data_IF_038740421213
#
_entry.id   IF_038740421213
#
_cell.length_a   1.000
_cell.length_b   1.000
_cell.length_c   1.000
_cell.angle_alpha   90.00
_cell.angle_beta   90.00
_cell.angle_gamma   90.00
#
_symmetry.space_group_name_H-M   'P 1'
#
loop_
_entity.id
_entity.type
_entity.pdbx_description
1 polymer ?
#
# COMPACT_ATOMS: atom_id res chain seq x y z
N UNK A 1 25.77 -44.70 15.53
CA UNK A 1 26.41 -43.69 14.49
C UNK A 1 24.81 -43.56 14.23
N UNK A 2 24.35 -42.41 15.10
CA UNK A 2 22.94 -41.78 14.66
C UNK A 2 23.07 -40.38 14.07
N UNK A 3 23.15 -39.90 12.83
CA UNK A 3 23.36 -38.83 12.08
C UNK A 3 22.51 -37.38 12.46
N UNK A 4 22.69 -36.89 13.27
CA UNK A 4 22.24 -35.26 13.30
C UNK A 4 21.76 -34.81 12.58
N UNK A 5 20.47 -34.62 12.25
CA UNK A 5 19.68 -33.89 11.86
C UNK A 5 20.30 -32.01 12.04
N UNK A 6 20.43 -31.55 10.80
CA UNK A 6 20.74 -30.38 10.93
C UNK A 6 19.87 -29.30 11.39
N UNK A 7 19.75 -28.85 12.66
CA UNK A 7 18.59 -27.78 13.24
C UNK A 7 18.50 -26.66 12.39
N UNK A 8 17.47 -26.58 11.43
CA UNK A 8 17.60 -25.48 10.40
C UNK A 8 16.29 -24.52 11.53
N UNK A 9 17.31 -23.75 12.33
CA UNK A 9 16.89 -22.51 13.42
C UNK A 9 16.25 -21.70 12.17
N UNK A 10 15.12 -21.47 12.22
CA UNK A 10 14.03 -20.54 11.77
C UNK A 10 14.31 -19.47 12.41
N UNK A 11 15.29 -18.44 10.88
CA UNK A 11 15.69 -17.25 11.44
C UNK A 11 14.41 -16.03 11.68
N UNK A 12 13.86 -15.68 12.76
CA UNK A 12 12.76 -15.20 13.04
C UNK A 12 13.34 -13.44 12.68
N UNK A 13 12.36 -13.34 11.28
CA UNK A 13 12.32 -12.51 10.64
C UNK A 13 12.61 -10.66 11.69
N UNK A 14 13.38 -9.99 11.41
CA UNK A 14 13.78 -8.68 12.43
C UNK A 14 12.15 -8.11 12.28
N UNK A 15 11.78 -7.65 13.31
CA UNK A 15 10.60 -6.35 13.58
C UNK A 15 10.34 -5.49 12.22
N UNK A 16 9.43 -4.93 11.71
CA UNK A 16 9.35 -3.85 10.98
C UNK A 16 9.91 -3.03 11.63
N UNK A 17 10.83 -2.42 10.77
CA UNK A 17 11.41 -0.75 11.60
C UNK A 17 10.27 0.43 10.91
N UNK A 18 9.92 1.29 11.97
CA UNK A 18 9.16 2.36 11.43
C UNK A 18 9.91 3.24 11.20
N UNK A 19 10.92 3.61 11.05
CA UNK A 19 11.58 4.14 10.22
C UNK A 19 12.58 3.74 8.84
N UNK A 20 12.46 4.55 7.08
CA UNK A 20 13.00 3.94 6.41
C UNK A 20 14.40 3.97 6.35
N UNK A 21 14.71 2.82 5.96
CA UNK A 21 16.15 2.99 5.13
C UNK A 21 16.65 4.01 4.18
N UNK A 22 17.84 4.64 4.29
CA UNK A 22 18.01 5.52 3.46
C UNK A 22 17.95 5.35 1.48
N UNK A 23 17.22 6.18 1.16
CA UNK A 23 17.69 5.60 -0.49
C UNK A 23 19.19 6.06 -0.65
N UNK A 24 19.36 4.76 -1.72
CA UNK A 24 20.24 4.75 -2.25
C UNK A 24 20.48 5.36 -3.73
N UNK A 25 21.44 6.78 -3.77
CA UNK A 25 21.22 7.41 -5.14
C UNK A 25 20.41 8.54 -5.09
N UNK A 26 19.35 8.91 -3.95
CA UNK A 26 18.39 10.01 -3.74
C UNK A 26 17.47 9.71 -4.07
N UNK A 27 16.19 10.23 -4.20
CA UNK A 27 15.21 10.27 -5.01
C UNK A 27 14.95 10.64 -6.28
N UNK A 28 14.02 9.71 -7.09
CA UNK A 28 13.46 10.16 -8.39
C UNK A 28 12.33 10.42 -8.12
N UNK A 29 11.33 10.42 -7.49
CA UNK A 29 10.07 10.93 -7.61
C UNK A 29 9.98 11.61 -5.87
N UNK A 30 9.41 12.67 -6.17
CA UNK A 30 8.87 13.25 -4.86
C UNK A 30 7.38 13.38 -4.79
N UNK A 31 6.48 12.99 -3.62
CA UNK A 31 4.88 13.02 -4.06
C UNK A 31 4.55 12.97 -2.71
N UNK A 32 3.12 14.59 -2.31
CA UNK A 32 2.78 14.77 -0.92
C UNK A 32 1.18 13.66 -1.39
N UNK A 33 1.26 12.53 -0.37
CA UNK A 33 0.34 11.96 0.01
C UNK A 33 -0.48 12.05 0.97
N UNK A 34 -1.38 12.70 1.08
CA UNK A 34 -2.81 13.54 1.85
C UNK A 34 -3.55 13.16 1.68
N UNK A 35 -4.78 12.94 3.02
CA UNK A 35 -5.57 12.82 3.47
C UNK A 35 -5.82 10.86 3.28
N UNK A 36 -5.00 9.76 3.79
CA UNK A 36 -4.53 8.96 3.69
C UNK A 36 -5.33 7.74 4.44
N UNK A 37 -6.36 7.02 4.18
CA UNK A 37 -7.32 6.24 4.99
C UNK A 37 -6.78 4.83 4.20
N UNK A 38 -6.71 4.32 5.55
CA UNK A 38 -5.91 2.59 5.74
C UNK A 38 -6.92 1.66 5.63
N UNK A 39 -7.81 0.94 5.80
CA UNK A 39 -8.65 -0.12 5.36
C UNK A 39 -8.11 -1.39 5.61
N UNK A 40 -7.97 -2.30 6.35
CA UNK A 40 -7.10 -3.45 6.38
C UNK A 40 -7.89 -5.02 7.29
N UNK A 41 -8.13 -6.03 6.07
CA UNK A 41 -8.25 -6.62 6.49
C UNK A 41 -7.52 -7.92 6.51
N UNK A 42 -7.60 -9.34 7.67
CA UNK A 42 -6.64 -10.72 7.14
C UNK A 42 -7.31 -10.94 6.64
N UNK A 43 -5.99 -11.95 5.82
CA UNK A 43 -6.13 -12.90 4.85
C UNK A 43 -5.05 -13.83 5.58
N UNK A 44 -5.42 -15.11 4.74
CA UNK A 44 -4.77 -16.47 5.19
C UNK A 44 -3.91 -16.04 4.18
N UNK A 45 -2.73 -16.57 3.55
CA UNK A 45 -1.24 -16.28 2.84
C UNK A 45 -1.73 -17.10 1.86
N UNK A 46 -2.88 -18.60 1.76
CA UNK A 46 -3.08 -18.98 0.30
C UNK A 46 -3.85 -18.17 -0.39
N UNK A 47 -4.54 -17.22 0.11
CA UNK A 47 -5.74 -16.33 -0.56
C UNK A 47 -4.77 -15.32 -1.37
N UNK A 48 -3.33 -15.16 -0.74
CA UNK A 48 -2.85 -13.78 -1.40
C UNK A 48 -1.30 -14.43 -2.67
N UNK A 49 -0.82 -15.46 -1.96
CA UNK A 49 0.23 -15.95 -2.45
C UNK A 49 0.09 -15.91 -3.66
N UNK A 50 -0.98 -17.25 -4.66
CA UNK A 50 -1.20 -16.81 -5.99
C UNK A 50 -0.69 -15.29 -6.65
N UNK A 51 -1.70 -14.58 -6.31
CA UNK A 51 -1.64 -13.13 -7.35
C UNK A 51 -0.25 -12.53 -6.52
N UNK A 52 1.18 -12.63 -6.37
CA UNK A 52 2.19 -12.02 -5.77
C UNK A 52 3.03 -12.42 -7.44
N UNK A 53 3.65 -11.38 -7.66
CA UNK A 53 5.32 -11.68 -8.40
C UNK A 53 5.73 -12.60 -7.96
N UNK A 54 6.47 -13.13 -9.17
CA UNK A 54 7.85 -13.85 -8.84
C UNK A 54 8.30 -13.66 -7.81
N UNK A 55 8.94 -14.39 -7.25
CA UNK A 55 10.26 -14.18 -5.76
C UNK A 55 9.78 -13.54 -5.01
N UNK A 56 8.36 -12.77 -5.19
CA UNK A 56 7.63 -12.14 -3.73
C UNK A 56 6.96 -13.30 -2.44
N UNK A 57 6.79 -13.39 -1.89
CA UNK A 57 6.04 -13.83 -0.87
C UNK A 57 4.94 -13.36 0.24
N UNK A 58 3.80 -13.57 0.81
CA UNK A 58 2.58 -12.88 1.60
C UNK A 58 4.16 -13.17 2.88
N UNK A 59 3.92 -11.25 3.62
CA UNK A 59 4.55 -11.14 4.89
C UNK A 59 3.35 -11.53 6.09
N UNK A 60 3.85 -11.58 6.60
CA UNK A 60 3.04 -12.61 7.67
C UNK A 60 2.50 -11.44 9.26
N UNK A 61 1.67 -11.08 9.78
CA UNK A 61 1.89 -10.72 10.86
C UNK A 61 -0.09 -11.68 11.45
N UNK A 62 -0.17 -12.27 13.06
CA UNK A 62 -0.90 -11.63 13.66
C UNK A 62 -1.96 -10.28 13.97
N UNK A 63 -2.70 -10.64 14.60
CA UNK A 63 -3.38 -9.44 15.44
C UNK A 63 -2.91 -9.13 16.51
N UNK A 64 -2.22 -9.99 16.96
CA UNK A 64 -1.68 -9.79 18.68
C UNK A 64 -0.11 -9.43 18.49
N UNK A 65 0.39 -9.02 16.55
CA UNK A 65 1.54 -8.58 16.50
C UNK A 65 2.66 -9.43 16.09
N UNK A 66 2.47 -10.98 16.71
CA UNK A 66 3.16 -12.17 16.45
C UNK A 66 3.08 -12.73 14.71
N UNK A 67 4.46 -12.96 14.24
CA UNK A 67 4.50 -13.71 12.83
C UNK A 67 3.74 -14.75 13.42
N UNK A 68 2.75 -15.61 13.17
CA UNK A 68 2.17 -17.15 13.09
C UNK A 68 2.61 -17.30 11.28
N UNK A 69 2.85 -16.84 10.50
CA UNK A 69 3.22 -17.41 9.30
C UNK A 69 1.90 -17.98 8.08
N UNK A 70 1.08 -17.35 8.64
CA UNK A 70 -0.31 -17.84 8.42
C UNK A 70 -1.29 -16.72 7.98
N UNK A 71 -1.29 -15.94 8.77
CA UNK A 71 -2.13 -14.74 8.50
C UNK A 71 -1.25 -13.64 7.82
N UNK A 72 -2.14 -12.96 6.64
CA UNK A 72 -1.33 -11.79 6.18
C UNK A 72 -2.36 -10.51 5.74
N UNK A 73 -2.28 -10.30 4.97
CA UNK A 73 -3.43 -8.53 5.05
C UNK A 73 -3.70 -8.09 3.47
N UNK A 74 -4.82 -7.59 3.78
CA UNK A 74 -5.18 -6.98 2.45
C UNK A 74 -5.82 -5.15 2.93
N UNK A 75 -5.25 -4.44 2.13
CA UNK A 75 -5.18 -2.83 2.27
C UNK A 75 -6.15 -2.35 1.02
N UNK A 76 -7.55 -1.74 1.54
CA UNK A 76 -8.17 -0.93 0.37
C UNK A 76 -7.61 0.40 0.88
N UNK A 77 -7.01 1.64 0.41
CA UNK A 77 -6.30 2.46 0.75
C UNK A 77 -6.49 3.66 -0.35
N UNK A 78 -6.96 4.69 0.16
CA UNK A 78 -8.23 5.74 -0.33
C UNK A 78 -6.81 6.78 0.04
N UNK A 79 -6.21 7.84 -1.24
CA UNK A 79 -5.58 8.94 -0.59
C UNK A 79 -5.49 10.11 -2.17
N UNK A 80 -4.94 11.46 -1.73
CA UNK A 80 -5.10 12.27 -2.84
C UNK A 80 -3.13 12.47 -2.81
N UNK A 81 -2.64 12.23 -4.37
CA UNK A 81 -1.24 12.79 -4.52
C UNK A 81 -1.57 14.19 -4.75
N UNK A 82 -0.57 15.23 -4.24
CA UNK A 82 -0.08 16.48 -4.76
C UNK A 82 1.82 17.06 -4.76
N UNK A 83 1.55 17.98 -5.31
CA UNK A 83 2.79 18.75 -5.37
C UNK A 83 4.26 16.94 -5.99
N UNK A 84 3.81 16.75 -7.51
CA UNK A 84 4.40 15.58 -7.91
C UNK A 84 5.75 15.99 -8.23
N UNK A 85 7.11 15.79 -8.15
CA UNK A 85 8.33 16.09 -8.18
C UNK A 85 9.24 15.21 -8.80
N UNK A 86 9.91 15.36 -9.61
CA UNK A 86 11.43 14.44 -10.26
C UNK A 86 12.42 15.14 -10.07
N UNK A 87 13.17 15.13 -8.89
CA UNK A 87 14.27 15.95 -8.20
C UNK A 87 15.62 15.68 -9.22
N UNK A 88 15.62 14.89 -9.96
CA UNK A 88 16.97 14.95 -10.94
C UNK A 88 17.00 15.87 -12.13
N UNK A 89 15.71 16.28 -12.48
CA UNK A 89 15.12 17.42 -13.17
C UNK A 89 15.49 18.89 -13.11
N UNK A 90 15.20 19.01 -11.63
CA UNK A 90 15.51 19.93 -10.92
C UNK A 90 14.51 21.22 -11.18
N UNK A 91 14.36 22.32 -11.58
CA UNK A 91 13.17 23.08 -11.36
C UNK A 91 11.84 22.94 -12.56
N UNK A 92 12.48 22.37 -13.03
CA UNK A 92 12.15 21.36 -14.63
C UNK A 92 11.20 20.09 -14.03
N UNK A 93 11.33 19.82 -12.74
CA UNK A 93 10.83 18.39 -12.94
C UNK A 93 9.45 18.67 -12.06
N UNK A 94 8.77 19.52 -11.94
CA UNK A 94 7.28 19.90 -11.40
C UNK A 94 6.27 19.37 -12.17
N UNK A 95 5.45 18.65 -12.26
CA UNK A 95 4.66 17.88 -12.34
C UNK A 95 3.37 19.05 -12.56
N UNK A 96 3.07 19.82 -11.81
CA UNK A 96 2.00 20.71 -11.39
C UNK A 96 1.01 20.32 -11.40
N UNK A 97 -0.50 20.43 -11.87
CA UNK A 97 -1.21 19.94 -11.52
C UNK A 97 -1.80 18.58 -12.08
N UNK A 98 -1.22 18.37 -13.16
CA UNK A 98 -1.17 16.87 -13.71
C UNK A 98 -0.91 15.58 -13.05
N UNK A 99 0.53 16.33 -12.05
CA UNK A 99 0.48 15.36 -11.19
C UNK A 99 -0.49 15.63 -9.28
N UNK A 100 -1.46 15.92 -9.37
CA UNK A 100 -2.17 16.03 -8.49
C UNK A 100 -3.83 14.93 -8.90
N UNK A 101 -3.80 13.85 -8.12
CA UNK A 101 -5.18 13.28 -8.40
C UNK A 101 -5.65 12.52 -7.30
N UNK A 102 -6.72 11.93 -7.16
CA UNK A 102 -6.88 10.85 -6.19
C UNK A 102 -6.86 9.70 -6.84
N UNK A 103 -6.30 8.72 -5.54
CA UNK A 103 -6.24 7.30 -6.28
C UNK A 103 -6.78 6.47 -5.00
N UNK A 104 -7.21 5.08 -5.36
CA UNK A 104 -7.69 4.07 -4.46
C UNK A 104 -7.12 2.84 -5.08
N UNK A 105 -6.32 2.36 -3.88
CA UNK A 105 -5.67 1.35 -4.54
C UNK A 105 -5.71 0.12 -3.77
N UNK A 106 -6.37 -0.84 -4.38
CA UNK A 106 -5.34 -2.80 -3.84
C UNK A 106 -4.45 -2.98 -3.67
N UNK A 107 -3.66 -3.43 -2.33
CA UNK A 107 -2.80 -3.59 -1.98
C UNK A 107 -2.26 -4.85 -0.80
N UNK A 108 -1.32 -5.86 -1.09
CA UNK A 108 -0.98 -7.24 -0.18
C UNK A 108 0.37 -6.79 0.31
N UNK A 109 1.08 -7.31 1.30
CA UNK A 109 1.94 -7.19 2.43
C UNK A 109 3.06 -7.84 1.75
N UNK A 110 4.64 -8.24 1.21
CA UNK A 110 5.29 -9.42 0.91
C UNK A 110 6.43 -8.77 1.37
N UNK A 111 7.23 -9.68 1.45
CA UNK A 111 8.77 -9.99 1.69
C UNK A 111 9.15 -10.82 0.37
N UNK A 112 10.87 -10.86 0.05
CA UNK A 112 11.22 -11.15 -0.87
C UNK A 112 12.37 -12.21 -0.35
N UNK A 113 13.24 -13.26 -1.04
CA UNK A 113 14.42 -13.78 -0.35
C UNK A 113 15.11 -13.17 0.20
N UNK A 114 15.37 -12.06 -0.13
CA UNK A 114 16.54 -10.85 0.90
C UNK A 114 16.14 -10.28 2.05
N UNK A 115 14.77 -10.46 2.44
CA UNK A 115 14.11 -10.47 3.41
C UNK A 115 13.35 -8.81 3.46
N UNK A 116 13.59 -8.33 2.21
CA UNK A 116 13.20 -6.86 1.97
C UNK A 116 11.76 -6.78 2.12
N UNK A 117 11.34 -5.68 2.93
CA UNK A 117 9.73 -6.17 3.46
C UNK A 117 9.45 -4.96 2.13
N UNK A 118 7.65 -5.02 2.05
CA UNK A 118 7.29 -4.16 1.19
C UNK A 118 5.84 -4.71 0.87
N UNK A 119 5.04 -4.03 -0.20
CA UNK A 119 3.68 -4.08 -0.96
C UNK A 119 3.78 -4.80 -2.06
N UNK A 120 2.99 -5.55 -2.68
CA UNK A 120 2.70 -5.70 -3.90
C UNK A 120 1.26 -5.02 -4.26
N UNK A 121 0.73 -3.79 -4.88
CA UNK A 121 -0.33 -3.36 -5.48
C UNK A 121 -1.05 -4.23 -6.68
N UNK A 122 -2.38 -5.16 -6.51
CA UNK A 122 -3.22 -5.65 -7.22
C UNK A 122 -3.65 -4.50 -8.21
N UNK A 123 -4.42 -3.77 -7.48
CA UNK A 123 -5.01 -2.37 -8.13
C UNK A 123 -4.62 -1.24 -7.80
N UNK A 124 -4.33 0.12 -8.87
CA UNK A 124 -4.66 1.64 -8.62
C UNK A 124 -5.17 2.16 -9.60
N UNK A 125 -6.41 2.30 -8.88
CA UNK A 125 -7.19 2.99 -9.36
C UNK A 125 -6.93 4.85 -9.19
N UNK A 126 -6.96 5.43 -10.45
CA UNK A 126 -6.12 7.07 -10.51
C UNK A 126 -7.14 8.02 -11.23
N UNK A 127 -7.54 8.92 -10.61
CA UNK A 127 -8.37 9.74 -11.39
C UNK A 127 -7.90 10.68 -12.52
N UNK A 128 -6.64 10.66 -13.01
CA UNK A 128 -6.36 11.40 -14.44
C UNK A 128 -5.46 10.19 -15.41
N UNK A 129 -5.92 10.23 -16.20
CA UNK A 129 -5.40 9.23 -17.24
C UNK A 129 -3.27 9.55 -17.47
N UNK A 130 -2.89 10.68 -17.53
CA UNK A 130 -1.89 10.54 -18.16
C UNK A 130 -0.55 10.00 -17.10
N UNK A 131 -1.01 10.85 -15.61
CA UNK A 131 -0.17 9.82 -14.99
C UNK A 131 -0.44 8.16 -14.68
N UNK A 132 -1.41 7.81 -14.73
CA UNK A 132 -2.10 6.44 -14.89
C UNK A 132 -1.41 5.71 -16.07
N UNK A 133 -0.81 5.97 -17.46
CA UNK A 133 -0.40 5.58 -18.17
C UNK A 133 0.93 5.80 -18.36
N UNK A 134 1.50 6.87 -17.67
CA UNK A 134 2.95 6.73 -17.84
C UNK A 134 3.93 6.17 -16.30
N UNK A 135 2.97 6.01 -15.23
CA UNK A 135 3.28 5.01 -14.36
C UNK A 135 3.28 3.42 -14.94
N UNK A 136 2.27 3.21 -15.39
CA UNK A 136 2.49 1.76 -16.17
C UNK A 136 2.87 1.40 -16.69
N UNK A 137 3.45 2.20 -17.52
CA UNK A 137 4.99 2.08 -18.80
C UNK A 137 5.74 2.00 -18.03
N UNK A 138 5.78 3.45 -17.25
CA UNK A 138 7.50 3.03 -16.26
C UNK A 138 7.86 2.26 -15.48
N UNK A 139 6.76 1.81 -14.88
CA UNK A 139 6.71 1.06 -13.43
C UNK A 139 6.25 -0.37 -13.95
N UNK A 140 5.43 -0.58 -14.68
CA UNK A 140 4.98 -2.09 -14.66
C UNK A 140 3.46 -1.89 -13.67
N UNK A 141 2.86 -1.19 -12.74
CA UNK A 141 2.37 -1.21 -11.41
C UNK A 141 0.67 -0.96 -12.43
N UNK A 142 -0.20 -1.88 -11.81
CA UNK A 142 -1.53 -2.24 -12.25
C UNK A 142 -2.29 -1.23 -12.00
N UNK A 143 -1.87 -0.37 -12.85
CA UNK A 143 -2.64 0.88 -12.85
C UNK A 143 -4.04 1.10 -13.82
N UNK A 144 -5.65 1.60 -13.20
CA UNK A 144 -6.71 1.56 -13.98
C UNK A 144 -6.68 3.04 -13.98
N UNK A 145 -7.50 3.69 -15.07
CA UNK A 145 -7.95 5.04 -14.82
C UNK A 145 -9.79 4.77 -14.54
N UNK A 146 -9.49 5.65 -13.53
CA UNK A 146 -11.31 5.78 -13.14
C UNK A 146 -12.17 7.51 -12.74
N UNK A 147 -12.89 7.21 -12.62
CA UNK A 147 -13.76 8.89 -11.85
C UNK A 147 -13.10 8.55 -10.36
N UNK A 148 -12.44 9.63 -9.60
CA UNK A 148 -12.44 9.54 -8.77
C UNK A 148 -12.64 10.65 -8.02
N UNK A 149 -12.69 10.82 -6.64
CA UNK A 149 -13.42 11.73 -5.91
C UNK A 149 -13.08 11.83 -4.08
N UNK A 150 -12.87 12.39 -3.96
CA UNK A 150 -12.63 12.68 -2.26
C UNK A 150 -13.64 13.84 -1.63
N UNK A 151 -13.94 13.50 -0.46
CA UNK A 151 -15.10 14.43 0.19
C UNK A 151 -14.48 14.80 1.35
N UNK A 152 -14.53 16.34 2.00
CA UNK A 152 -13.52 16.11 3.57
C UNK A 152 -14.45 17.11 4.14
N UNK A 153 -14.84 16.69 5.48
CA UNK A 153 -14.95 17.59 6.28
C UNK A 153 -14.32 17.79 7.28
N UNK A 154 -14.84 18.26 8.43
CA UNK A 154 -13.94 18.53 10.10
C UNK A 154 -13.82 17.14 10.34
N UNK A 155 -14.33 15.86 10.68
CA UNK A 155 -14.32 14.93 11.54
C UNK A 155 -14.65 13.71 10.21
N UNK A 156 -14.35 13.94 9.21
CA UNK A 156 -14.89 12.69 7.84
C UNK A 156 -14.14 12.76 6.68
N UNK A 157 -13.33 11.35 6.53
CA UNK A 157 -13.01 11.71 5.03
C UNK A 157 -13.82 10.32 3.93
N UNK A 158 -14.38 10.57 2.70
CA UNK A 158 -14.95 10.02 2.00
C UNK A 158 -13.98 9.82 0.58
N UNK A 159 -13.60 8.37 -0.03
CA UNK A 159 -13.76 8.26 -1.27
C UNK A 159 -14.52 7.43 -1.66
N UNK A 160 -14.49 8.10 -3.56
CA UNK A 160 -15.45 7.41 -4.33
C UNK A 160 -14.78 7.17 -5.60
N UNK A 161 -14.72 6.13 -6.17
CA UNK A 161 -14.50 5.67 -7.33
C UNK A 161 -14.89 4.72 -8.09
N UNK A 162 -15.28 5.02 -9.51
CA UNK A 162 -15.67 4.15 -10.54
C UNK A 162 -14.60 3.85 -11.59
N UNK A 163 -14.14 2.76 -12.09
CA UNK A 163 -13.14 2.54 -13.01
C UNK A 163 -13.52 2.26 -14.27
N UNK A 164 -13.18 3.39 -15.62
CA UNK A 164 -13.87 3.60 -16.68
C UNK A 164 -14.07 2.56 -17.05
N UNK A 165 -15.16 2.27 -18.28
CA UNK A 165 -15.11 0.97 -19.03
C UNK A 165 -15.64 -0.48 -18.49
N UNK A 166 -15.89 -0.26 -17.00
CA UNK A 166 -16.23 -1.31 -16.60
C UNK A 166 -17.38 -1.25 -15.24
N UNK A 167 -18.52 -1.44 -14.94
CA UNK A 167 -19.16 -1.26 -13.50
C UNK A 167 -18.39 -1.52 -12.30
N UNK A 168 -17.10 -1.43 -12.02
CA UNK A 168 -16.43 -1.63 -10.76
C UNK A 168 -16.47 -0.33 -9.94
N UNK A 169 -16.83 -0.19 -8.86
CA UNK A 169 -16.94 0.96 -8.11
C UNK A 169 -16.21 0.66 -6.98
N UNK A 170 -15.86 1.48 -6.07
CA UNK A 170 -15.53 1.53 -4.49
C UNK A 170 -15.91 3.11 -3.84
N UNK A 171 -16.99 3.57 -3.39
CA UNK A 171 -16.95 4.00 -2.32
C UNK A 171 -16.82 3.78 -0.46
N UNK A 172 -16.06 4.92 0.18
CA UNK A 172 -15.74 4.31 2.16
C UNK A 172 -15.76 6.03 2.45
N UNK A 173 -16.23 5.99 3.25
CA UNK A 173 -16.69 7.49 4.18
C UNK A 173 -16.37 6.45 6.19
N UNK A 174 -15.11 7.39 6.48
CA UNK A 174 -14.67 7.23 7.53
C UNK A 174 -14.48 8.23 8.40
N UNK A 175 -15.18 8.03 9.73
CA UNK A 175 -14.88 9.22 10.84
C UNK A 175 -13.36 9.24 11.27
N UNK A 176 -12.31 10.34 11.45
CA UNK A 176 -11.52 10.74 11.81
C UNK A 176 -11.40 10.66 13.19
N UNK A 177 -10.99 10.02 14.03
CA UNK A 177 -10.68 10.40 15.85
C UNK A 177 -9.46 10.77 16.24
N UNK A 178 -9.35 10.00 17.64
CA UNK A 178 -7.83 10.48 17.98
C UNK A 178 -6.53 10.02 17.47
N UNK A 179 -5.55 11.34 17.75
CA UNK A 179 -3.99 10.65 17.00
C UNK A 179 -3.94 9.56 17.94
N UNK A 180 -2.80 8.79 17.42
CA UNK A 180 -2.27 7.84 17.58
C UNK A 180 -0.78 7.98 17.94
N UNK A 181 -0.31 7.75 19.28
CA UNK A 181 0.80 8.61 19.95
C UNK A 181 1.74 7.39 19.69
N UNK A 182 1.19 6.15 20.18
CA UNK A 182 2.22 4.99 19.52
C UNK A 182 1.70 4.11 18.62
N UNK A 183 2.04 3.40 17.99
CA UNK A 183 1.70 2.64 16.42
C UNK A 183 1.54 1.04 17.75
N UNK A 184 0.87 -0.04 17.40
CA UNK A 184 0.92 -0.89 17.98
C UNK A 184 1.84 -1.36 17.14
N UNK A 185 2.26 -2.90 16.80
CA UNK A 185 3.41 -4.06 16.26
C UNK A 185 2.54 -3.67 14.95
N UNK A 186 1.18 -4.38 14.58
CA UNK A 186 0.69 -4.86 14.04
C UNK A 186 0.06 -3.15 12.92
N UNK A 187 0.13 -1.54 13.60
CA UNK A 187 0.08 -0.71 12.88
C UNK A 187 1.30 -0.39 12.23
N UNK A 188 2.27 -0.84 13.29
CA UNK A 188 3.91 -0.57 12.24
C UNK A 188 3.41 -1.32 11.40
N UNK A 189 3.21 -2.74 11.31
CA UNK A 189 3.70 -3.47 9.60
C UNK A 189 2.35 -3.02 8.82
N UNK A 190 1.36 -2.59 9.12
CA UNK A 190 0.24 -2.49 8.32
C UNK A 190 1.16 -0.96 7.16
N UNK A 191 1.41 0.05 8.30
CA UNK A 191 2.21 1.11 7.69
C UNK A 191 3.38 1.59 7.19
N UNK A 192 4.30 1.39 8.46
CA UNK A 192 5.59 1.14 8.10
C UNK A 192 6.26 0.58 7.06
N UNK A 193 5.75 0.50 5.29
CA UNK A 193 6.44 -0.32 4.25
C UNK A 193 7.68 0.54 3.04
N UNK A 194 8.58 0.15 3.02
CA UNK A 194 9.69 1.00 2.51
C UNK A 194 10.12 0.45 1.31
N UNK A 195 9.00 -0.08 0.59
CA UNK A 195 9.03 -0.78 -0.71
C UNK A 195 7.87 -1.01 -1.34
N UNK A 196 8.55 -1.62 -2.56
CA UNK A 196 7.01 -2.65 -3.58
C UNK A 196 7.84 -3.58 -4.58
N UNK A 197 6.69 -4.72 -4.32
CA UNK A 197 7.51 -5.79 -5.33
C UNK A 197 6.62 -5.42 -6.30
N UNK A 198 7.11 -5.36 -7.64
CA UNK A 198 6.97 -4.97 -8.92
C UNK A 198 6.85 -6.10 -10.14
N UNK A 199 6.54 -6.81 -10.42
CA UNK A 199 5.84 -7.27 -12.13
C UNK A 199 6.19 -7.16 -12.98
N UNK A 200 7.60 -6.90 -13.78
CA UNK A 200 7.89 -6.20 -14.96
C UNK A 200 8.42 -7.36 -16.42
N UNK A 201 8.72 -7.14 -17.11
CA UNK A 201 8.59 -8.07 -18.17
C UNK A 201 10.37 -9.13 -17.68
N UNK A 202 10.15 -9.91 -17.28
CA UNK A 202 10.88 -11.20 -17.15
C UNK A 202 11.72 -11.41 -15.33
N UNK A 203 11.15 -10.49 -14.52
CA UNK A 203 11.74 -10.43 -13.51
C UNK A 203 10.22 -9.05 -12.16
N UNK A 204 10.81 -9.59 -11.24
CA UNK A 204 10.12 -8.73 -10.44
C UNK A 204 11.50 -7.78 -9.61
N UNK A 205 10.95 -6.61 -9.79
CA UNK A 205 11.58 -5.42 -9.01
C UNK A 205 11.12 -5.18 -7.83
N UNK A 206 12.17 -4.49 -6.44
CA UNK A 206 11.99 -4.14 -5.53
C UNK A 206 11.82 -2.30 -5.84
N UNK A 207 10.76 -1.98 -5.63
CA UNK A 207 11.35 -0.18 -5.96
C UNK A 207 11.07 0.49 -4.49
N UNK A 208 12.47 1.40 -3.93
CA UNK A 208 12.11 1.58 -2.34
C UNK A 208 11.68 2.50 -2.05
N UNK A 209 11.18 3.08 -1.41
CA UNK A 209 10.05 4.72 -0.49
C UNK A 209 11.18 4.64 0.69
N UNK A 210 10.56 6.05 0.87
CA UNK A 210 11.14 6.32 2.32
C UNK A 210 9.99 7.80 2.35
N UNK A 211 9.69 7.85 3.69
CA UNK A 211 8.67 8.88 3.83
C UNK A 211 8.97 9.52 6.19
N UNK A 212 8.74 10.30 6.22
CA UNK A 212 8.52 10.29 7.94
C UNK A 212 7.14 9.27 8.42
N UNK A 213 7.55 9.06 9.71
CA UNK A 213 6.11 8.09 10.50
C UNK A 213 5.04 8.85 9.97
N UNK A 214 4.00 7.90 9.78
CA UNK A 214 2.79 8.71 9.40
C UNK A 214 2.15 9.08 10.58
N UNK A 215 1.60 10.19 10.81
CA UNK A 215 0.54 10.61 12.04
C UNK A 215 -0.20 10.69 11.79
N UNK A 216 -0.58 9.25 12.62
CA UNK A 216 -1.92 8.27 12.55
C UNK A 216 -2.42 8.50 13.14
N UNK A 217 -3.79 8.44 12.99
CA UNK A 217 -5.68 8.87 13.80
C UNK A 217 -5.91 7.36 13.37
N UNK A 218 -6.64 7.17 14.69
CA UNK A 218 -7.70 6.13 14.65
C UNK A 218 -8.78 6.37 13.93
N UNK A 219 -9.88 5.56 13.02
CA UNK A 219 -10.85 6.14 12.34
C UNK A 219 -12.04 5.02 12.46
N UNK A 220 -13.09 5.32 11.75
CA UNK A 220 -14.34 4.54 12.69
C UNK A 220 -14.62 4.56 11.16
N UNK A 221 -15.72 3.53 10.30
CA UNK A 221 -16.17 2.99 9.30
C UNK A 221 -17.60 3.55 9.51
N UNK A 222 -18.06 4.88 8.33
CA UNK A 222 -19.41 4.96 8.81
C UNK A 222 -19.92 4.39 7.39
N UNK A 223 -19.13 4.14 6.24
CA UNK A 223 -19.89 3.49 4.87
C UNK A 223 -18.94 2.69 4.10
N UNK A 224 -19.21 1.91 3.72
CA UNK A 224 -18.38 0.33 2.55
C UNK A 224 -18.82 -0.04 1.72
N UNK A 225 -18.63 0.81 0.63
CA UNK A 225 -19.09 -0.18 -0.61
C UNK A 225 -17.74 -0.11 -1.81
N UNK A 226 -17.22 -1.62 -1.91
CA UNK A 226 -16.30 -1.96 -3.00
C UNK A 226 -16.58 -3.04 -3.68
N UNK A 227 -16.01 -2.75 -5.33
CA UNK A 227 -15.61 -3.79 -5.47
C UNK A 227 -14.17 -4.58 -5.83
N UNK A 228 -13.66 -3.13 -5.78
CA UNK A 228 -12.08 -3.43 -6.18
C UNK A 228 -11.62 -4.30 -5.19
N UNK A 229 -11.40 -5.09 -4.01
CA UNK A 229 -10.67 -6.25 -3.47
C UNK A 229 -10.97 -7.27 -4.24
N UNK A 230 -12.21 -8.00 -4.60
CA UNK A 230 -12.92 -8.77 -5.11
C UNK A 230 -12.31 -9.07 -6.42
N UNK A 231 -12.24 -7.99 -6.94
CA UNK A 231 -11.87 -7.65 -8.42
C UNK A 231 -10.75 -8.00 -9.08
N UNK A 232 -9.61 -7.83 -7.77
CA UNK A 232 -8.18 -8.17 -8.03
C UNK A 232 -8.03 -9.46 -7.43
N UNK A 233 -9.07 -9.84 -7.29
CA UNK A 233 -8.52 -11.47 -7.31
C UNK A 233 -8.18 -12.12 -5.44
N UNK A 234 -9.15 -11.32 -4.89
CA UNK A 234 -9.11 -11.82 -3.27
C UNK A 234 -10.95 -12.12 -3.18
N UNK A 235 -11.02 -12.74 -1.51
CA UNK A 235 -11.81 -13.59 -1.33
C UNK A 235 -13.02 -12.87 -1.76
N UNK A 236 -14.17 -13.36 -2.29
CA UNK A 236 -15.23 -12.64 -2.43
C UNK A 236 -16.13 -12.37 -0.89
N UNK A 237 -16.83 -11.10 -0.79
CA UNK A 237 -17.02 -10.54 0.32
C UNK A 237 -16.15 -10.14 1.24
N UNK A 238 -14.81 -10.04 0.89
CA UNK A 238 -13.49 -9.83 2.06
C UNK A 238 -14.29 -8.28 2.92
N UNK A 239 -14.41 -7.31 1.92
CA UNK A 239 -14.49 -6.07 1.70
C UNK A 239 -16.17 -5.85 2.57
N UNK A 240 -16.90 -6.81 2.62
CA UNK A 240 -18.29 -6.95 3.07
C UNK A 240 -18.18 -7.21 4.82
N UNK A 241 -16.91 -7.37 5.09
CA UNK A 241 -16.76 -8.01 6.96
C UNK A 241 -16.22 -6.45 7.01
N UNK A 242 -16.26 -6.25 8.42
CA UNK A 242 -15.85 -5.28 9.68
C UNK A 242 -14.32 -5.30 9.22
N UNK A 243 -14.06 -4.27 8.74
CA UNK A 243 -12.09 -4.25 8.92
C UNK A 243 -11.74 -4.77 10.25
N UNK A 244 -10.63 -5.20 10.14
CA UNK A 244 -9.47 -5.47 11.55
C UNK A 244 -8.87 -4.48 12.03
N UNK A 245 -8.45 -3.71 10.63
CA UNK A 245 -7.78 -2.21 11.05
C UNK A 245 -8.12 -1.34 10.34
N UNK A 246 -8.48 -0.04 10.57
CA UNK A 246 -8.69 1.19 9.63
C UNK A 246 -8.63 2.28 10.71
N UNK A 247 -7.46 3.31 10.06
CA UNK A 247 -6.76 4.23 10.13
C UNK A 247 -6.89 5.58 9.33
N UNK A 248 -6.44 6.37 10.02
CA UNK A 248 -6.15 7.52 8.94
C UNK A 248 -5.21 7.93 9.05
N UNK A 249 -4.27 9.16 8.34
CA UNK A 249 -3.35 9.72 8.28
C UNK A 249 -3.42 11.11 7.37
N UNK A 250 -3.56 12.61 8.39
CA UNK A 250 -3.45 13.71 7.43
C UNK A 250 -2.06 13.84 6.55
N UNK A 251 -1.28 13.09 5.85
CA UNK A 251 -0.42 12.68 5.29
C UNK A 251 1.19 13.07 5.50
N UNK A 252 2.02 12.39 4.70
CA UNK A 252 3.69 12.83 4.73
C UNK A 252 3.97 13.01 2.99
N UNK A 253 5.05 13.32 2.82
CA UNK A 253 6.11 13.23 1.94
C UNK A 253 6.63 12.00 1.64
N UNK A 254 6.38 11.42 0.48
CA UNK A 254 7.20 10.41 0.15
C UNK A 254 7.82 10.39 -1.22
N UNK A 255 9.15 9.61 -0.66
CA UNK A 255 10.17 10.38 -2.01
C UNK A 255 10.59 8.43 -2.44
N UNK A 256 10.47 8.13 -3.74
CA UNK A 256 11.40 6.74 -4.16
C UNK A 256 12.08 7.13 -4.84
N UNK A 257 13.21 5.91 -4.93
CA UNK A 257 14.10 5.34 -5.30
C UNK A 257 14.14 4.94 -6.68
N UNK A 258 14.55 4.35 -7.41
CA UNK A 258 15.10 3.58 -8.33
C UNK A 258 14.73 2.01 -8.19
N UNK A 259 14.01 1.81 -9.25
CA UNK A 259 13.57 0.14 -9.06
C UNK A 259 14.82 -0.57 -8.83
N UNK A 260 15.15 -1.66 -8.65
CA UNK A 260 16.81 -2.82 -8.51
C UNK A 260 15.99 -4.24 -8.53
#
# INVERSE_FOLDING_TARGET
MTAGRPDGGERSLPAVSPEAPPLRGGPWISQDWLDVVFVHWRVDVSAVAPLLPDGAIPDTMALDGTDDGVTTWVGLIGFRFTDTRFPPLGRLGRAGSVGDFVEVNVRVYTRDDQGRRGVAFLSLDAGKLLPTVGARVATGLPYWWAHAAIRRTDDRVGYAMRRHGTHLRSAFDVRVGDAVEQPTPLETFLTARWGMHVRRVGATRYWPNEHEAWPLHRASLVSLRDDLVAAAGLPFGLSGLEPDSLLYSPGVTTRFGRGR
#
